data_IF_243972013754
#
_entry.id   IF_243972013754
#
_cell.length_a   1.000
_cell.length_b   1.000
_cell.length_c   1.000
_cell.angle_alpha   90.00
_cell.angle_beta   90.00
_cell.angle_gamma   90.00
#
_symmetry.space_group_name_H-M   'P 1'
#
loop_
_entity.id
_entity.type
_entity.pdbx_description
1 polymer ?
#
# COMPACT_ATOMS: atom_id res chain seq x y z
N UNK A 1 1.95 0.25 -12.76
CA UNK A 1 1.81 -1.35 -12.65
C UNK A 1 1.02 -1.18 -10.76
N UNK A 2 1.18 -2.50 -10.12
CA UNK A 2 -0.05 -2.73 -9.68
C UNK A 2 1.14 -3.23 -8.21
N UNK A 3 1.09 -2.63 -7.41
CA UNK A 3 1.44 -3.28 -6.00
C UNK A 3 0.78 -3.81 -5.12
N UNK A 4 1.33 -4.63 -4.12
CA UNK A 4 0.37 -4.73 -3.23
C UNK A 4 0.83 -4.81 -1.57
N UNK A 5 0.28 -4.23 -0.81
CA UNK A 5 0.32 -3.41 -0.05
C UNK A 5 -0.22 -4.79 1.50
N UNK A 6 0.86 -5.52 1.38
CA UNK A 6 0.99 -7.03 1.84
C UNK A 6 0.46 -6.87 3.77
N UNK A 7 -0.30 -7.49 3.92
CA UNK A 7 -1.08 -8.37 5.07
C UNK A 7 0.14 -9.04 6.03
N UNK A 8 0.80 -9.24 7.34
CA UNK A 8 1.31 -9.47 7.90
C UNK A 8 0.84 -10.71 8.53
N UNK A 9 1.11 -11.98 8.40
CA UNK A 9 0.60 -13.09 8.36
C UNK A 9 1.09 -13.01 10.18
N UNK A 10 0.53 -13.28 11.47
CA UNK A 10 0.73 -13.42 12.80
C UNK A 10 0.44 -15.51 13.27
N UNK A 11 1.32 -15.70 14.07
CA UNK A 11 1.03 -16.75 14.70
C UNK A 11 1.46 -16.75 15.86
N UNK A 12 1.06 -16.95 17.12
CA UNK A 12 1.43 -17.50 18.99
C UNK A 12 2.03 -15.58 18.86
N UNK A 13 1.56 -14.43 18.93
CA UNK A 13 2.11 -12.99 18.85
C UNK A 13 3.21 -13.20 17.96
N UNK A 14 3.75 -13.80 17.21
CA UNK A 14 4.94 -13.03 16.36
C UNK A 14 4.22 -12.91 14.66
N UNK A 15 5.44 -12.69 14.03
CA UNK A 15 5.38 -12.91 13.26
C UNK A 15 5.68 -14.51 12.53
N UNK A 16 4.58 -15.05 11.64
CA UNK A 16 4.57 -15.98 10.87
C UNK A 16 5.30 -15.99 9.81
N UNK A 17 6.92 -16.07 9.89
CA UNK A 17 7.79 -16.06 8.98
C UNK A 17 7.68 -16.68 7.99
N UNK A 18 7.00 -18.11 8.09
CA UNK A 18 7.13 -19.32 7.23
C UNK A 18 5.89 -18.83 5.93
N UNK A 19 4.94 -18.67 6.66
CA UNK A 19 2.94 -18.08 6.05
C UNK A 19 3.73 -16.79 5.12
N UNK A 20 4.72 -15.98 5.75
CA UNK A 20 4.61 -14.74 5.32
C UNK A 20 5.24 -15.05 4.04
N UNK A 21 6.47 -15.99 3.75
CA UNK A 21 7.66 -16.15 3.12
C UNK A 21 7.10 -16.53 1.30
N UNK A 22 5.59 -17.64 1.93
CA UNK A 22 5.24 -18.48 1.12
C UNK A 22 4.06 -17.26 0.11
N UNK A 23 3.52 -16.27 0.86
CA UNK A 23 2.50 -15.59 0.50
C UNK A 23 3.24 -14.45 -0.38
N UNK A 24 4.34 -14.07 -0.13
CA UNK A 24 5.56 -12.75 -0.85
C UNK A 24 5.42 -13.67 -2.02
N UNK A 25 5.90 -15.56 -2.28
CA UNK A 25 6.29 -15.92 -3.48
C UNK A 25 5.10 -16.03 -3.87
N UNK A 26 3.70 -16.47 -3.43
CA UNK A 26 2.48 -16.45 -4.52
C UNK A 26 2.14 -14.94 -5.06
N UNK A 27 1.70 -13.73 -4.60
CA UNK A 27 2.22 -12.65 -4.94
C UNK A 27 2.86 -12.50 -6.30
N UNK A 28 4.20 -13.13 -5.98
CA UNK A 28 5.38 -12.84 -7.27
C UNK A 28 4.58 -13.74 -8.20
N UNK A 29 4.19 -14.95 -8.38
CA UNK A 29 4.23 -15.51 -9.21
C UNK A 29 2.75 -15.20 -9.88
N UNK A 30 1.47 -15.07 -9.19
CA UNK A 30 0.67 -14.38 -9.65
C UNK A 30 0.79 -13.14 -10.60
N UNK A 31 2.10 -12.89 -10.57
CA UNK A 31 2.33 -11.70 -11.78
C UNK A 31 2.41 -10.27 -11.02
N UNK A 32 2.52 -9.90 -9.80
CA UNK A 32 2.02 -8.25 -9.24
C UNK A 32 3.37 -7.67 -9.79
N UNK A 33 3.12 -6.75 -9.68
CA UNK A 33 4.30 -5.36 -10.01
C UNK A 33 5.63 -5.00 -9.16
N UNK A 34 4.35 -5.42 -7.87
CA UNK A 34 5.97 -5.14 -6.82
C UNK A 34 5.32 -5.21 -5.22
N UNK A 35 5.75 -5.03 -3.78
CA UNK A 35 5.32 -5.06 -2.84
C UNK A 35 6.02 -4.14 -2.03
N UNK A 36 4.96 -4.02 -1.44
CA UNK A 36 4.83 -3.14 0.03
C UNK A 36 4.45 -3.82 1.37
N UNK A 37 5.65 -4.21 2.05
CA UNK A 37 5.41 -4.41 3.38
C UNK A 37 5.61 -3.50 4.56
N UNK A 38 4.79 -3.74 5.78
CA UNK A 38 4.90 -2.50 6.77
C UNK A 38 4.28 -1.68 6.42
N UNK A 39 2.85 -1.29 5.82
CA UNK A 39 2.19 -0.10 5.75
C UNK A 39 0.71 -0.30 6.14
N UNK A 40 -0.43 0.37 6.21
CA UNK A 40 -1.68 0.15 7.21
C UNK A 40 -1.91 -1.17 7.64
N UNK A 41 -2.26 -2.14 6.07
CA UNK A 41 -2.72 -3.60 5.71
C UNK A 41 -2.10 -4.69 6.01
N UNK A 42 -0.61 -4.31 6.42
CA UNK A 42 0.73 -4.89 7.21
C UNK A 42 0.68 -4.59 9.04
N UNK A 43 -0.46 -3.93 9.37
CA UNK A 43 -0.72 -3.77 10.77
C UNK A 43 0.71 -3.40 11.36
N UNK A 44 1.63 -2.25 11.12
CA UNK A 44 2.82 -1.80 11.51
C UNK A 44 2.87 -0.85 12.40
N UNK A 45 1.11 -0.38 12.66
CA UNK A 45 1.09 0.37 13.65
C UNK A 45 1.02 -0.40 15.14
N UNK A 46 1.17 -1.63 15.27
CA UNK A 46 1.22 -2.43 16.51
C UNK A 46 2.22 -3.48 16.28
N UNK A 47 3.18 -3.22 15.44
CA UNK A 47 4.87 -4.19 15.72
C UNK A 47 5.67 -3.43 16.59
N UNK A 48 6.21 -3.86 17.12
CA UNK A 48 7.62 -3.36 17.80
C UNK A 48 9.05 -2.92 16.84
N UNK A 49 9.41 -2.15 16.87
CA UNK A 49 10.51 -1.75 16.13
C UNK A 49 11.21 -2.82 15.22
N UNK A 50 11.71 -4.04 16.08
CA UNK A 50 12.12 -4.95 15.60
C UNK A 50 11.40 -5.93 14.90
N UNK A 51 9.94 -6.26 15.22
CA UNK A 51 9.12 -6.66 14.17
C UNK A 51 8.88 -5.73 12.92
N UNK A 52 8.86 -4.54 13.02
CA UNK A 52 8.69 -3.82 11.53
C UNK A 52 9.99 -4.16 10.64
N UNK A 53 11.29 -3.76 11.37
CA UNK A 53 12.39 -4.16 10.91
C UNK A 53 12.63 -5.80 10.06
N UNK A 54 12.36 -6.94 11.24
CA UNK A 54 11.91 -8.39 10.72
C UNK A 54 11.31 -8.46 9.45
N UNK A 55 9.70 -7.60 9.35
CA UNK A 55 9.03 -7.75 7.94
C UNK A 55 9.38 -7.16 6.93
N UNK A 56 10.28 -6.26 7.10
CA UNK A 56 11.20 -5.71 5.56
C UNK A 56 11.88 -6.72 5.32
N UNK A 57 12.98 -7.23 6.37
CA UNK A 57 13.88 -7.78 5.61
C UNK A 57 13.48 -9.04 5.05
N UNK A 58 12.54 -10.10 6.05
CA UNK A 58 11.79 -11.05 5.23
C UNK A 58 11.49 -10.82 4.19
N UNK A 59 10.81 -9.93 3.60
CA UNK A 59 10.08 -8.97 2.42
C UNK A 59 11.30 -9.07 1.30
N UNK A 60 12.04 -8.66 2.00
CA UNK A 60 13.03 -7.80 0.70
C UNK A 60 14.06 -9.77 0.45
N UNK A 61 14.15 -10.13 1.08
CA UNK A 61 15.10 -11.29 0.98
C UNK A 61 14.59 -12.46 0.08
N UNK A 62 12.95 -12.54 0.67
CA UNK A 62 12.34 -13.30 -0.37
C UNK A 62 12.28 -13.01 -1.41
N UNK A 63 11.88 -11.92 -1.77
CA UNK A 63 11.90 -11.10 -2.85
C UNK A 63 12.98 -11.41 -4.02
N UNK A 64 14.12 -11.05 -3.27
CA UNK A 64 15.08 -11.28 -4.14
C UNK A 64 15.54 -10.88 -5.64
N UNK A 65 15.10 -9.56 -5.66
CA UNK A 65 15.39 -8.44 -6.37
C UNK A 65 14.42 -8.45 -7.73
N UNK A 66 13.48 -9.59 -7.49
CA UNK A 66 12.79 -10.22 -8.68
C UNK A 66 11.82 -8.98 -9.14
N UNK A 67 11.15 -8.34 -8.08
CA UNK A 67 9.86 -6.94 -8.17
C UNK A 67 10.73 -5.81 -6.96
N UNK A 68 10.49 -4.97 -7.42
CA UNK A 68 10.43 -3.81 -6.45
C UNK A 68 9.53 -3.93 -5.00
N UNK A 69 10.40 -3.45 -4.16
CA UNK A 69 10.04 -3.31 -2.67
C UNK A 69 10.12 -1.82 -2.26
N UNK A 70 9.00 -1.73 -1.65
CA UNK A 70 8.36 -0.33 -1.08
C UNK A 70 8.71 -0.64 -0.07
N UNK A 71 8.91 -0.30 1.04
CA UNK A 71 8.95 -0.10 2.46
C UNK A 71 8.18 1.02 3.65
N UNK A 72 7.18 0.12 4.11
CA UNK A 72 6.63 1.03 4.77
C UNK A 72 7.59 1.66 6.08
N UNK A 73 8.20 2.71 5.96
CA UNK A 73 9.04 3.69 6.66
C UNK A 73 8.52 4.91 7.79
N UNK A 74 7.18 5.69 7.19
CA UNK A 74 6.83 6.83 7.98
C UNK A 74 6.24 6.59 9.01
N UNK A 75 6.46 7.40 10.07
CA UNK A 75 5.94 7.94 11.30
C UNK A 75 5.30 9.45 11.68
N UNK A 76 4.61 9.52 12.52
CA UNK A 76 4.24 11.03 12.84
C UNK A 76 5.31 11.75 13.37
N UNK A 77 6.46 11.32 13.73
CA UNK A 77 7.96 11.38 14.31
C UNK A 77 9.02 11.31 13.55
N UNK A 78 9.74 12.66 13.27
CA UNK A 78 10.37 12.61 12.05
C UNK A 78 11.61 12.34 12.52
N UNK A 79 12.18 11.87 13.86
CA UNK A 79 13.30 11.43 14.57
C UNK A 79 13.11 9.67 14.40
N UNK A 80 11.67 9.02 14.45
CA UNK A 80 11.30 7.65 14.34
C UNK A 80 11.79 7.42 12.90
N UNK A 81 11.32 8.19 11.80
CA UNK A 81 11.13 7.86 10.56
C UNK A 81 12.23 7.55 10.22
N UNK A 82 13.52 8.72 10.44
CA UNK A 82 14.50 8.42 10.00
C UNK A 82 15.38 7.09 10.02
N UNK A 83 15.32 6.68 11.26
CA UNK A 83 15.79 5.12 11.63
C UNK A 83 15.45 4.34 11.09
N UNK A 84 14.10 4.17 10.65
CA UNK A 84 13.18 3.23 10.04
C UNK A 84 13.45 3.23 8.21
N UNK A 85 13.60 4.50 7.70
CA UNK A 85 14.18 4.18 6.62
C UNK A 85 15.76 3.90 6.18
N UNK A 86 16.49 4.26 6.93
CA UNK A 86 17.73 3.97 7.73
C UNK A 86 18.18 2.82 7.11
N UNK A 87 17.14 1.56 7.69
CA UNK A 87 16.89 0.39 7.78
C UNK A 87 16.62 -0.19 7.14
N UNK A 88 15.08 -0.10 6.36
CA UNK A 88 15.20 0.14 4.59
C UNK A 88 16.08 0.01 3.48
N UNK A 89 16.35 0.97 3.98
CA UNK A 89 17.74 1.14 3.04
C UNK A 89 19.17 -0.18 3.06
N UNK A 90 19.25 -0.27 4.04
CA UNK A 90 20.55 -0.94 4.88
C UNK A 90 19.72 -2.56 4.18
N UNK A 91 19.05 -3.22 4.49
CA UNK A 91 18.61 -4.10 3.54
C UNK A 91 18.04 -4.81 2.29
N UNK A 92 18.46 -3.45 1.58
CA UNK A 92 17.85 -3.04 0.59
C UNK A 92 16.97 -3.17 -0.34
N UNK A 93 15.93 -2.69 0.49
CA UNK A 93 14.39 -2.13 -0.07
C UNK A 93 14.83 -1.04 -1.38
N UNK A 94 13.74 -0.83 -2.44
CA UNK A 94 14.09 0.25 -3.60
C UNK A 94 13.60 1.63 -3.11
N UNK A 95 12.64 1.75 -2.44
CA UNK A 95 12.00 2.73 -1.90
C UNK A 95 11.46 3.18 -0.30
N UNK A 96 11.09 3.16 0.12
CA UNK A 96 10.56 3.93 1.59
C UNK A 96 9.07 4.50 1.20
N UNK A 97 7.91 4.40 1.44
CA UNK A 97 6.42 4.39 1.52
C UNK A 97 6.40 5.58 3.01
N UNK A 98 5.95 6.50 2.94
CA UNK A 98 6.29 7.70 4.01
C UNK A 98 4.79 8.35 4.12
N UNK A 99 4.22 7.35 5.36
CA UNK A 99 2.61 8.10 5.10
C UNK A 99 2.53 9.87 5.95
N UNK A 100 1.83 10.37 5.36
CA UNK A 100 1.20 11.74 6.15
C UNK A 100 1.48 11.78 7.70
N UNK A 101 1.93 12.71 8.93
CA UNK A 101 2.03 13.09 9.90
C UNK A 101 0.45 12.67 10.50
N UNK A 102 0.22 11.66 10.96
CA UNK A 102 -0.89 11.20 11.57
C UNK A 102 -1.19 12.18 13.26
N UNK A 103 -2.37 12.05 13.46
CA UNK A 103 -2.74 12.38 15.05
C UNK A 103 -2.57 14.14 15.17
N UNK A 104 -0.97 14.52 15.48
CA UNK A 104 -0.69 15.70 15.29
C UNK A 104 -0.53 16.48 14.17
N UNK A 105 -1.28 16.15 12.99
CA UNK A 105 -1.79 17.39 11.79
C UNK A 105 -0.59 18.66 11.78
N UNK A 106 0.28 18.08 11.15
CA UNK A 106 1.26 19.70 10.91
C UNK A 106 0.88 20.44 9.74
N UNK A 107 1.08 21.24 9.54
CA UNK A 107 0.59 22.06 8.50
C UNK A 107 1.66 21.99 7.41
N UNK A 108 1.28 22.30 5.99
CA UNK A 108 1.97 22.05 4.78
C UNK A 108 3.01 22.84 4.74
N UNK A 109 3.87 23.18 5.65
CA UNK A 109 5.51 23.51 6.05
C UNK A 109 6.05 22.37 6.71
N UNK A 110 5.29 21.86 7.83
CA UNK A 110 5.75 21.35 8.59
C UNK A 110 5.94 20.12 7.70
N UNK A 111 4.85 19.71 6.62
CA UNK A 111 4.90 18.43 6.38
C UNK A 111 6.09 18.75 4.88
N UNK A 112 6.23 19.80 4.43
CA UNK A 112 7.75 19.70 3.47
C UNK A 112 8.83 19.20 4.19
N UNK A 113 8.76 20.24 5.65
CA UNK A 113 10.12 19.84 6.42
C UNK A 113 10.35 18.62 7.11
N UNK A 114 9.22 17.69 7.29
CA UNK A 114 9.13 16.65 7.25
C UNK A 114 9.90 15.61 6.70
N UNK A 115 9.49 15.77 5.19
CA UNK A 115 9.84 15.15 4.34
C UNK A 115 11.82 15.41 4.11
N UNK A 116 12.01 16.85 3.88
CA UNK A 116 12.99 17.12 3.81
C UNK A 116 14.16 16.90 4.32
N UNK A 117 13.84 16.62 5.87
CA UNK A 117 14.58 16.72 7.17
C UNK A 117 14.88 14.46 7.01
N UNK A 118 13.69 14.12 6.08
CA UNK A 118 14.16 12.07 6.36
C UNK A 118 14.69 12.62 4.90
N UNK A 119 14.72 12.91 4.05
CA UNK A 119 15.31 12.74 3.11
C UNK A 119 17.07 13.19 2.71
N UNK A 120 17.23 14.38 3.76
CA UNK A 120 18.37 15.01 3.73
C UNK A 120 19.77 13.97 4.95
N UNK A 121 19.19 13.55 5.60
CA UNK A 121 19.49 12.47 6.42
C UNK A 121 19.69 10.56 5.79
N UNK A 122 18.51 10.65 4.96
CA UNK A 122 18.60 8.99 4.37
C UNK A 122 18.41 9.53 2.96
N UNK A 123 19.24 9.60 1.71
CA UNK A 123 19.44 9.41 0.27
C UNK A 123 18.54 7.70 0.19
N UNK A 124 17.49 7.68 -0.19
CA UNK A 124 16.79 6.92 -0.89
C UNK A 124 15.47 6.96 -1.61
N UNK A 125 14.86 6.28 -2.64
CA UNK A 125 13.79 6.88 -3.19
C UNK A 125 12.61 6.89 -2.42
N UNK A 126 11.60 7.96 -2.19
CA UNK A 126 10.53 8.27 -1.23
C UNK A 126 9.26 7.60 -2.19
N UNK A 127 8.58 6.91 -1.64
CA UNK A 127 6.73 7.45 -1.76
C UNK A 127 6.28 8.06 -1.06
N UNK A 128 5.02 9.21 -1.03
CA UNK A 128 4.49 10.05 0.13
C UNK A 128 3.47 9.03 0.14
N UNK A 129 2.87 9.40 0.78
CA UNK A 129 1.56 8.77 1.15
C UNK A 129 0.57 9.25 1.87
N UNK A 130 -0.55 10.24 1.27
CA UNK A 130 -1.47 10.72 1.55
C UNK A 130 -3.15 10.31 1.50
N UNK A 131 -3.70 10.01 2.72
CA UNK A 131 -4.82 9.23 3.04
C UNK A 131 -5.33 9.81 4.32
N UNK A 132 -6.15 11.02 4.09
CA UNK A 132 -6.51 12.41 5.12
C UNK A 132 -7.85 11.40 6.08
N UNK A 133 -8.01 10.10 5.81
CA UNK A 133 -9.36 9.70 5.90
C UNK A 133 -8.80 8.83 7.36
N UNK A 134 -7.48 8.80 7.60
CA UNK A 134 -7.29 7.97 8.83
C UNK A 134 -6.11 8.86 9.33
N UNK A 135 -5.40 9.79 8.67
CA UNK A 135 -4.34 10.77 9.42
C UNK A 135 -4.61 11.82 10.02
N UNK A 136 -6.03 12.48 9.37
CA UNK A 136 -6.33 14.00 9.96
C UNK A 136 -5.88 15.02 9.19
N UNK A 137 -5.01 14.62 8.30
CA UNK A 137 -3.97 15.65 7.74
C UNK A 137 -4.17 15.40 5.62
N UNK A 138 -4.03 16.06 5.39
CA UNK A 138 -4.09 16.10 3.70
C UNK A 138 -2.92 16.94 3.10
N UNK A 139 -2.42 16.49 2.51
CA UNK A 139 -0.89 17.21 1.91
C UNK A 139 -1.75 17.57 0.04
N UNK A 140 -1.44 18.82 0.33
CA UNK A 140 -2.01 19.38 -0.75
C UNK A 140 -1.73 20.03 -1.96
N UNK A 141 -2.17 19.22 -3.32
CA UNK A 141 -1.19 19.40 -4.67
C UNK A 141 0.38 20.28 -4.72
N UNK A 142 -0.27 21.71 -4.24
CA UNK A 142 0.97 22.63 -4.42
C UNK A 142 2.21 22.33 -3.52
N UNK A 143 1.70 21.56 -2.12
CA UNK A 143 2.81 21.02 -1.36
C UNK A 143 3.79 19.63 -2.09
N UNK A 144 2.82 19.10 -2.12
CA UNK A 144 3.43 17.75 -2.99
C UNK A 144 4.19 18.40 -4.41
N UNK A 145 3.60 19.16 -4.98
CA UNK A 145 4.85 19.54 -5.92
C UNK A 145 6.08 20.65 -5.34
N UNK A 146 5.99 21.43 -4.59
CA UNK A 146 7.17 21.88 -3.93
C UNK A 146 8.04 20.77 -3.49
N UNK A 147 7.59 19.60 -2.71
CA UNK A 147 8.35 18.68 -2.35
C UNK A 147 9.58 17.83 -3.37
N UNK A 148 8.47 17.64 -4.09
CA UNK A 148 9.17 16.99 -5.51
C UNK A 148 9.97 17.31 -6.42
N UNK A 149 9.92 18.84 -6.29
CA UNK A 149 10.51 20.09 -7.24
C UNK A 149 12.28 19.90 -6.43
N UNK A 150 11.99 20.05 -4.75
CA UNK A 150 12.97 20.89 -3.87
C UNK A 150 13.75 19.25 -3.32
N UNK A 151 12.98 18.50 -3.09
CA UNK A 151 13.82 16.99 -2.39
C UNK A 151 13.68 15.98 -3.79
N UNK A 152 14.76 15.45 -4.57
CA UNK A 152 15.16 14.82 -5.39
C UNK A 152 14.76 13.46 -4.97
N UNK A 153 15.29 13.05 -4.19
CA UNK A 153 14.78 11.97 -2.92
C UNK A 153 13.32 11.27 -3.43
N UNK A 154 12.22 12.01 -3.16
CA UNK A 154 10.72 12.43 -3.42
C UNK A 154 10.57 11.80 -5.28
N UNK A 155 9.90 10.66 -4.88
CA UNK A 155 10.58 10.23 -6.41
C UNK A 155 8.79 9.65 -6.87
N UNK A 156 7.27 9.77 -6.20
CA UNK A 156 5.76 9.97 -6.21
C UNK A 156 5.33 9.61 -4.57
N UNK A 157 4.06 10.07 -5.08
CA UNK A 157 2.89 9.69 -3.79
C UNK A 157 1.92 8.70 -4.55
N UNK A 158 1.87 7.94 -3.06
CA UNK A 158 -0.01 6.81 -3.09
C UNK A 158 -0.28 8.15 -2.72
N UNK A 159 -1.42 7.78 -3.04
CA UNK A 159 -2.71 9.29 -3.31
C UNK A 159 -4.24 8.22 -3.05
N UNK A 160 -4.62 8.79 -1.46
CA UNK A 160 -5.60 7.58 -1.26
C UNK A 160 -6.98 8.65 -0.86
N UNK A 161 -7.00 9.40 -1.11
CA UNK A 161 -8.03 10.17 -1.28
C UNK A 161 -9.28 9.84 -2.00
N UNK A 162 -9.28 9.28 -3.12
CA UNK A 162 -10.02 8.95 -4.17
C UNK A 162 -10.68 10.00 -4.82
N UNK A 163 -10.14 11.03 -5.11
CA UNK A 163 -10.74 12.21 -5.29
C UNK A 163 -9.67 12.73 -6.42
N UNK A 164 -10.69 12.50 -7.70
CA UNK A 164 -9.70 12.74 -9.19
C UNK A 164 -9.33 13.90 -9.15
N UNK A 165 -10.11 14.99 -8.63
CA UNK A 165 -9.44 16.06 -8.93
C UNK A 165 -8.35 16.73 -8.47
N UNK A 166 -8.15 15.90 -6.96
CA UNK A 166 -7.21 16.05 -6.69
C UNK A 166 -5.74 15.37 -7.12
N UNK A 167 -6.41 14.17 -7.90
CA UNK A 167 -5.33 13.42 -8.81
C UNK A 167 -4.65 14.15 -9.92
N UNK A 168 -5.81 15.26 -10.31
CA UNK A 168 -5.23 16.12 -12.09
C UNK A 168 -4.71 17.25 -11.53
N UNK A 169 -4.75 17.98 -10.06
CA UNK A 169 -3.83 18.85 -10.04
C UNK A 169 -2.78 18.01 -9.38
N UNK A 170 -2.29 17.09 -8.85
CA UNK A 170 -0.87 16.49 -9.26
C UNK A 170 -0.11 16.30 -10.38
N UNK A 171 -0.87 15.99 -10.92
CA UNK A 171 -0.37 15.28 -12.40
C UNK A 171 -0.07 16.70 -12.83
N UNK A 172 -0.69 18.02 -13.08
CA UNK A 172 -0.43 19.01 -13.83
C UNK A 172 0.55 19.81 -13.09
N UNK A 173 0.89 19.83 -11.56
CA UNK A 173 1.65 20.55 -10.90
C UNK A 173 3.27 19.86 -10.58
N UNK A 174 3.33 18.55 -10.13
CA UNK A 174 4.25 17.79 -10.27
C UNK A 174 5.54 17.57 -11.28
N UNK A 175 6.53 17.36 -11.40
CA UNK A 175 7.56 17.43 -12.37
C UNK A 175 7.43 15.92 -13.00
N UNK A 176 7.50 16.36 -14.36
CA UNK A 176 7.45 15.06 -14.96
C UNK A 176 8.40 13.86 -14.54
N UNK A 177 7.38 12.57 -14.93
CA UNK A 177 8.49 11.39 -14.50
C UNK A 177 8.05 11.45 -12.80
N UNK A 178 7.22 11.89 -12.15
CA UNK A 178 7.09 11.84 -10.55
C UNK A 178 5.94 11.23 -10.55
N UNK A 179 6.00 9.58 -9.95
CA UNK A 179 5.16 8.59 -10.17
C UNK A 179 3.76 8.83 -8.87
N UNK A 180 2.81 9.32 -9.78
CA UNK A 180 1.25 9.26 -8.80
C UNK A 180 0.48 8.00 -8.86
N UNK A 181 0.50 7.37 -7.78
CA UNK A 181 0.30 5.89 -7.62
C UNK A 181 -1.47 6.13 -6.73
N UNK A 182 -2.04 5.04 -6.84
CA UNK A 182 -3.45 5.07 -6.67
C UNK A 182 -3.57 4.09 -5.22
N UNK A 183 -4.33 4.74 -3.88
CA UNK A 183 -3.97 4.14 -2.71
C UNK A 183 -5.49 3.98 -2.76
N UNK A 184 -6.17 3.66 -3.34
CA UNK A 184 -7.59 3.32 -3.41
C UNK A 184 -7.82 2.40 -4.40
N UNK A 185 -8.55 1.24 -4.31
CA UNK A 185 -8.93 0.17 -5.35
C UNK A 185 -9.99 0.65 -6.21
N UNK A 186 -11.02 0.89 -5.65
CA UNK A 186 -12.27 1.73 -6.62
C UNK A 186 -11.36 2.63 -7.61
N UNK A 187 -10.99 3.32 -7.58
CA UNK A 187 -10.42 4.82 -8.72
C UNK A 187 -9.36 4.19 -9.44
N UNK A 188 -8.78 2.49 -9.30
CA UNK A 188 -7.90 2.80 -10.13
C UNK A 188 -7.76 2.62 -11.72
N UNK A 189 -9.04 2.78 -12.33
CA UNK A 189 -8.74 2.88 -13.87
C UNK A 189 -9.04 4.32 -14.05
N UNK A 190 -9.69 5.01 -13.56
CA UNK A 190 -10.03 6.74 -13.81
C UNK A 190 -8.70 7.20 -12.98
N UNK A 191 -8.00 6.78 -12.26
CA UNK A 191 -6.81 7.42 -11.67
C UNK A 191 -5.80 7.31 -12.56
N UNK A 192 -5.59 6.24 -12.77
CA UNK A 192 -4.68 5.65 -14.54
C UNK A 192 -5.05 6.65 -15.46
N UNK A 193 -6.43 6.72 -15.54
CA UNK A 193 -6.73 7.35 -17.32
C UNK A 193 -6.09 8.77 -16.71
N UNK A 194 -6.58 9.63 -16.00
CA UNK A 194 -5.76 11.24 -15.61
C UNK A 194 -4.74 11.34 -15.29
N UNK A 195 -3.67 10.01 -16.02
CA UNK A 195 -2.46 10.62 -16.04
C UNK A 195 -1.76 10.03 -14.62
N UNK A 196 -2.45 9.05 -13.73
CA UNK A 196 -2.32 8.02 -12.47
C UNK A 196 -0.95 7.25 -13.28
N UNK A 197 -0.11 6.39 -12.87
CA UNK A 197 1.05 5.27 -13.19
C UNK A 197 0.53 3.85 -12.58
N UNK A 198 -0.39 3.43 -11.83
CA UNK A 198 -0.74 2.43 -11.11
C UNK A 198 -1.29 2.49 -9.77
N UNK A 199 -1.28 1.46 -9.00
CA UNK A 199 -2.05 1.27 -7.39
C UNK A 199 -0.82 0.71 -6.44
N UNK A 200 -1.32 0.76 -5.22
CA UNK A 200 -0.79 0.43 -3.98
C UNK A 200 -1.52 -0.24 -3.56
N UNK A 201 -2.34 -1.42 -3.62
CA UNK A 201 -3.50 -1.93 -3.34
C UNK A 201 -3.48 -2.97 -2.34
N UNK A 202 -4.91 -2.92 -1.69
CA UNK A 202 -5.23 -3.61 -0.75
C UNK A 202 -6.03 -5.22 -1.43
N UNK A 203 -6.87 -5.18 -2.50
CA UNK A 203 -7.55 -5.82 -3.20
C UNK A 203 -6.59 -6.78 -3.34
N UNK A 204 -5.34 -6.40 -3.79
CA UNK A 204 -3.99 -7.12 -4.28
C UNK A 204 -3.60 -8.43 -3.70
N UNK A 205 -3.89 -7.86 -2.62
CA UNK A 205 -3.91 -9.07 -0.98
C UNK A 205 -4.35 -10.64 -1.67
N UNK A 206 -5.24 -10.53 -1.85
CA UNK A 206 -6.37 -11.65 -3.24
C UNK A 206 -6.74 -12.31 -4.07
N UNK A 207 -6.88 -10.92 -5.16
CA UNK A 207 -6.75 -10.71 -6.63
C UNK A 207 -5.45 -10.14 -7.36
N UNK A 208 -4.28 -10.32 -7.31
CA UNK A 208 -2.77 -9.61 -7.45
C UNK A 208 -3.03 -9.55 -9.19
N UNK A 209 -3.48 -11.01 -9.31
CA UNK A 209 -3.28 -11.10 -11.27
C UNK A 209 -4.03 -10.39 -11.27
N UNK A 210 -5.40 -9.59 -11.15
CA UNK A 210 -7.18 -9.07 -11.31
C UNK A 210 -6.30 -7.34 -11.21
N UNK A 211 -5.55 -7.51 -10.12
CA UNK A 211 -5.06 -6.21 -10.21
C UNK A 211 -4.28 -5.54 -10.94
N UNK A 212 -3.12 -5.83 -11.29
CA UNK A 212 -1.96 -6.14 -12.00
C UNK A 212 -2.17 -6.04 -13.87
N UNK A 213 -3.33 -7.08 -14.58
CA UNK A 213 -4.21 -6.85 -15.65
C UNK A 213 -4.97 -5.59 -16.14
N UNK A 214 -5.27 -5.44 -14.58
CA UNK A 214 -6.17 -3.95 -14.81
C UNK A 214 -5.55 -2.57 -14.92
N UNK A 215 -4.09 -2.66 -14.50
CA UNK A 215 -3.49 -1.59 -14.04
C UNK A 215 -2.75 -1.72 -15.60
N UNK A 216 -2.35 -2.98 -16.21
CA UNK A 216 -1.53 -3.31 -17.48
C UNK A 216 -2.41 -2.72 -18.59
N UNK A 217 -3.74 -3.11 -18.65
CA UNK A 217 -4.64 -2.97 -19.81
C UNK A 217 -4.79 -1.10 -19.77
N UNK A 218 -5.16 -0.82 -18.29
CA UNK A 218 -5.37 0.99 -18.39
C UNK A 218 -4.21 1.38 -19.34
N UNK A 219 -2.91 1.02 -18.86
CA UNK A 219 -1.69 1.79 -19.12
C UNK A 219 -1.47 1.24 -20.94
N UNK A 220 -1.90 0.68 -21.05
CA UNK A 220 -1.59 0.29 -22.85
C UNK A 220 -2.96 0.94 -23.15
N UNK A 221 -4.00 1.68 -21.94
CA UNK A 221 -5.00 2.49 -23.71
C UNK A 221 -6.28 1.15 -23.80
N UNK A 222 -5.83 -0.04 -23.49
CA UNK A 222 -7.31 -1.55 -23.93
C UNK A 222 -8.14 -1.12 -23.02
N UNK A 223 -8.72 0.11 -23.09
CA UNK A 223 -10.61 0.44 -22.16
C UNK A 223 -11.22 -0.48 -21.84
N UNK A 224 -11.47 -1.43 -23.03
CA UNK A 224 -12.80 -2.16 -23.19
C UNK A 224 -12.32 -3.21 -22.17
N UNK A 225 -10.82 -3.89 -22.16
CA UNK A 225 -10.83 -4.88 -21.35
C UNK A 225 -10.45 -4.29 -19.71
N UNK A 226 -9.78 -2.95 -19.77
CA UNK A 226 -9.72 -2.52 -18.79
C UNK A 226 -11.36 -2.02 -18.02
N UNK A 227 -12.20 -1.91 -18.08
CA UNK A 227 -13.89 -1.79 -18.06
C UNK A 227 -13.81 -2.62 -17.47
N UNK A 228 -13.80 -4.18 -18.29
CA UNK A 228 -14.32 -5.07 -17.68
C UNK A 228 -13.62 -5.82 -17.01
N UNK A 229 -12.18 -5.95 -16.25
CA UNK A 229 -11.36 -5.93 -15.39
C UNK A 229 -11.84 -4.83 -13.85
N UNK A 230 -12.18 -3.81 -14.30
CA UNK A 230 -12.62 -3.08 -13.09
C UNK A 230 -13.89 -3.60 -12.45
N UNK A 231 -14.71 -3.73 -13.34
CA UNK A 231 -16.20 -4.55 -13.16
C UNK A 231 -15.95 -5.83 -12.55
N UNK A 232 -14.95 -6.69 -12.36
CA UNK A 232 -15.03 -8.13 -12.28
C UNK A 232 -14.01 -7.36 -10.72
N UNK A 233 -13.52 -7.21 -10.13
CA UNK A 233 -12.54 -5.93 -9.18
C UNK A 233 -13.83 -5.68 -8.28
N UNK A 234 -14.86 -4.61 -8.67
CA UNK A 234 -15.71 -4.22 -7.66
C UNK A 234 -16.35 -5.16 -6.25
N UNK A 235 -16.94 -6.24 -6.94
CA UNK A 235 -17.22 -7.32 -5.82
C UNK A 235 -15.98 -7.33 -4.74
N UNK A 236 -15.34 -7.52 -4.89
CA UNK A 236 -14.17 -7.95 -4.20
C UNK A 236 -13.73 -6.55 -3.71
N UNK A 237 -13.51 -5.58 -4.42
CA UNK A 237 -13.03 -4.08 -3.43
C UNK A 237 -14.45 -3.81 -2.31
N UNK A 238 -15.63 -3.94 -2.66
CA UNK A 238 -16.45 -4.03 -1.62
C UNK A 238 -16.10 -5.07 -0.38
N UNK A 239 -15.85 -6.16 -0.57
CA UNK A 239 -15.73 -7.14 0.21
C UNK A 239 -14.34 -6.47 1.02
N UNK A 240 -13.21 -6.34 0.67
CA UNK A 240 -11.78 -5.75 1.16
C UNK A 240 -12.14 -4.62 2.20
N UNK A 241 -13.45 -4.19 2.26
CA UNK A 241 -13.65 -2.57 3.18
C UNK A 241 -15.01 -2.71 3.68
N UNK A 242 -15.88 -4.16 3.82
CA UNK A 242 -16.66 -4.29 5.23
C UNK A 242 -16.90 -3.90 5.86
N UNK A 243 -15.52 -4.16 7.04
CA UNK A 243 -15.05 -3.15 8.10
C UNK A 243 -13.48 -2.88 7.65
N UNK A 244 -12.67 -2.06 8.60
CA UNK A 244 -11.59 -1.11 8.60
C UNK A 244 -10.59 -2.34 8.49
N UNK A 245 -9.93 -1.54 6.85
CA UNK A 245 -8.63 -2.09 6.62
C UNK A 245 -7.93 -2.48 7.70
N UNK A 246 -7.13 -3.73 8.41
CA UNK A 246 -6.64 -4.95 7.74
C UNK A 246 -7.84 -6.13 7.64
N UNK A 247 -8.97 -5.73 8.82
CA UNK A 247 -9.68 -6.98 8.78
C UNK A 247 -10.21 -7.52 7.83
N UNK A 248 -11.03 -7.57 6.92
CA UNK A 248 -11.80 -7.69 5.79
C UNK A 248 -10.30 -8.53 4.97
N UNK A 249 -9.41 -8.30 4.35
CA UNK A 249 -8.54 -8.51 3.69
C UNK A 249 -7.58 -9.61 3.78
N UNK A 250 -7.01 -9.25 5.82
CA UNK A 250 -6.43 -10.65 6.07
C UNK A 250 -7.57 -11.69 6.47
N UNK A 251 -8.32 -11.48 6.67
CA UNK A 251 -9.72 -12.48 7.38
C UNK A 251 -9.47 -13.07 5.58
N UNK A 252 -9.94 -12.88 4.76
CA UNK A 252 -10.00 -13.39 3.25
C UNK A 252 -8.50 -13.91 2.90
N UNK A 253 -7.23 -13.28 2.83
CA UNK A 253 -5.74 -13.81 2.57
C UNK A 253 -5.85 -15.59 3.88
N UNK A 254 -6.35 -15.17 5.31
CA UNK A 254 -6.32 -16.69 5.64
C UNK A 254 -7.32 -17.61 5.32
N UNK A 255 -8.36 -17.64 4.79
CA UNK A 255 -9.28 -18.47 4.55
C UNK A 255 -9.01 -18.92 2.82
N UNK A 256 -8.34 -18.27 2.02
CA UNK A 256 -7.70 -18.50 0.90
C UNK A 256 -6.30 -19.66 0.61
N UNK A 257 -5.52 -19.43 1.93
CA UNK A 257 -4.34 -20.08 2.13
C UNK A 257 -3.98 -20.94 3.61
N UNK A 258 -5.25 -20.94 4.40
CA UNK A 258 -5.31 -21.83 5.52
C UNK A 258 -4.49 -22.00 6.59
N UNK A 259 -4.20 -19.93 6.39
CA UNK A 259 -3.59 -19.51 7.55
C UNK A 259 -4.29 -19.53 8.98
N UNK A 260 -3.51 -19.52 9.99
CA UNK A 260 -3.87 -18.99 11.34
C UNK A 260 -4.49 -17.19 11.19
N UNK A 261 -5.82 -17.01 11.72
CA UNK A 261 -6.22 -15.61 12.02
C UNK A 261 -5.77 -14.76 13.21
N UNK A 262 -4.74 -14.31 13.00
CA UNK A 262 -4.33 -13.53 14.51
C UNK A 262 -4.55 -12.01 14.41
N UNK A 263 -5.26 -11.35 14.91
CA UNK A 263 -4.96 -9.75 15.07
C UNK A 263 -4.24 -9.45 16.13
N UNK A 264 -3.97 -8.11 16.16
CA UNK A 264 -3.25 -7.26 17.20
C UNK A 264 -4.49 -6.56 17.74
N UNK A 265 -4.52 -6.60 18.63
CA UNK A 265 -5.27 -5.04 19.30
C UNK A 265 -4.92 -3.77 18.76
N UNK A 266 -5.68 -2.85 18.50
CA UNK A 266 -7.23 -2.75 18.93
C UNK A 266 -7.68 -3.60 17.51
N UNK A 267 -7.12 -3.92 16.69
CA UNK A 267 -7.81 -4.87 15.63
C UNK A 267 -8.40 -6.27 16.05
N UNK A 268 -9.57 -6.42 15.80
CA UNK A 268 -10.27 -7.85 15.76
C UNK A 268 -10.83 -8.48 14.93
N UNK A 269 -11.37 -10.02 14.74
CA UNK A 269 -11.99 -10.65 14.05
C UNK A 269 -13.30 -9.87 13.31
N UNK A 270 -13.74 -9.98 12.40
CA UNK A 270 -14.97 -9.53 11.35
C UNK A 270 -16.26 -10.03 12.29
N UNK A 271 -16.80 -9.24 12.10
CA UNK A 271 -18.61 -9.32 12.87
C UNK A 271 -19.12 -10.56 11.94
N UNK A 272 -19.77 -11.53 12.87
CA UNK A 272 -20.39 -12.55 11.88
C UNK A 272 -20.82 -12.61 10.61
N UNK A 273 -22.08 -11.24 10.89
CA UNK A 273 -22.91 -11.15 9.66
C UNK A 273 -22.00 -10.84 8.10
N UNK A 274 -20.75 -9.85 8.91
CA UNK A 274 -19.41 -9.34 7.67
C UNK A 274 -18.62 -10.84 6.99
N UNK A 275 -18.19 -11.53 7.92
CA UNK A 275 -17.89 -12.55 7.54
C UNK A 275 -18.31 -13.53 6.83
N UNK A 276 -19.70 -13.49 6.72
CA UNK A 276 -20.87 -14.36 6.03
C UNK A 276 -20.63 -13.91 4.91
N UNK A 277 -20.78 -12.20 4.90
CA UNK A 277 -20.90 -11.79 3.47
C UNK A 277 -19.27 -11.71 2.66
N UNK A 278 -18.26 -11.43 3.68
CA UNK A 278 -17.28 -11.97 3.12
C UNK A 278 -17.31 -13.66 1.99
N UNK A 279 -17.19 -14.38 3.12
CA UNK A 279 -17.02 -15.75 2.40
C UNK A 279 -18.13 -16.01 1.12
N UNK A 280 -19.35 -15.25 1.64
CA UNK A 280 -20.30 -15.55 0.04
C UNK A 280 -19.47 -14.88 -1.24
N UNK A 281 -19.03 -13.56 -1.04
CA UNK A 281 -18.82 -13.12 -2.29
C UNK A 281 -17.15 -13.53 -2.47
N UNK A 282 -16.14 -14.35 -1.69
CA UNK A 282 -14.89 -14.95 -2.32
C UNK A 282 -15.81 -16.30 -3.07
N UNK A 283 -16.48 -17.19 -2.67
CA UNK A 283 -17.10 -18.03 -3.18
C UNK A 283 -17.41 -17.41 -4.88
N UNK A 284 -18.52 -16.65 -4.97
CA UNK A 284 -18.99 -15.81 -5.92
C UNK A 284 -17.85 -15.30 -7.11
N UNK A 285 -16.76 -14.94 -6.76
CA UNK A 285 -15.84 -14.66 -7.61
C UNK A 285 -14.36 -15.92 -7.48
N UNK A 286 -14.73 -17.20 -7.15
CA UNK A 286 -13.86 -17.78 -7.00
C UNK A 286 -12.83 -18.18 -6.78
N UNK A 287 -12.57 -17.34 -5.34
CA UNK A 287 -11.08 -17.29 -4.56
C UNK A 287 -11.25 -18.16 -3.54
N UNK A 288 -12.23 -18.93 -3.06
CA UNK A 288 -12.00 -20.42 -2.01
C UNK A 288 -12.01 -21.26 -2.94
N UNK A 289 -11.44 -22.25 -2.67
CA UNK A 289 -11.66 -23.56 -3.35
C UNK A 289 -11.39 -24.64 -2.20
#
# INVERSE_FOLDING_TARGET
>A
GAFTALVTPFKNGKIDEEAYREFIEWQIEQGIDGLVPCGTTGESATMTHDEHEAAIRICVEQVNKRVPVIAGAGSNNTREAIPLTQFAKNVGADAALHITPYYNKPTQEGLYQHFKTICSEVSMPVILYNVPGRTGCNMLPPTVARIARDVPDVVGIKEATADLIHVSDLVEQCPEGFQILSGDDFTVLPHIAVGGCGVISVTANVAPKLMADLCKATLAGDMDEARRLHFKLMPINRAMFLETNPIPVKTAVCMMRGLDLEFRLPMVPLMPDNLEKLTKILNDCDLLH
#
